data_IF_437054879078
#
_entry.id   IF_437054879078
#
_cell.length_a   1.000
_cell.length_b   1.000
_cell.length_c   1.000
_cell.angle_alpha   90.00
_cell.angle_beta   90.00
_cell.angle_gamma   90.00
#
_symmetry.space_group_name_H-M   'P 1'
#
loop_
_entity.id
_entity.type
_entity.pdbx_description
1 polymer ?
#
# COMPACT_ATOMS: atom_id res chain seq x y z
N UNK A 1 -6.22 11.64 3.21
CA UNK A 1 -4.74 11.27 3.67
C UNK A 1 -3.38 11.60 3.56
N UNK A 2 -2.50 11.64 3.72
CA UNK A 2 -1.45 12.87 3.21
C UNK A 2 -0.21 11.78 2.15
N UNK A 3 -0.69 11.88 1.07
CA UNK A 3 0.54 11.34 0.37
C UNK A 3 1.57 11.76 -0.61
N UNK A 4 3.04 11.63 -0.70
CA UNK A 4 4.13 12.21 -1.53
C UNK A 4 3.57 12.77 -3.14
N UNK A 5 3.58 13.70 -3.19
CA UNK A 5 3.33 14.59 -4.62
C UNK A 5 3.41 13.41 -5.93
N UNK A 6 4.84 12.98 -5.75
CA UNK A 6 5.06 12.10 -6.95
C UNK A 6 4.75 10.87 -6.90
N UNK A 7 3.50 10.23 -5.94
CA UNK A 7 2.61 9.26 -6.13
C UNK A 7 1.79 9.72 -6.94
N UNK A 8 1.14 11.57 -7.43
CA UNK A 8 -0.03 11.70 -7.81
C UNK A 8 0.45 11.86 -8.72
N UNK A 9 -0.71 11.17 -10.07
CA UNK A 9 -0.42 11.62 -11.31
C UNK A 9 -0.90 10.31 -12.41
N UNK A 10 -0.23 10.53 -13.50
CA UNK A 10 -0.74 9.39 -14.59
C UNK A 10 0.98 8.39 -14.22
N UNK A 11 -0.04 6.99 -14.51
CA UNK A 11 1.24 5.71 -13.89
C UNK A 11 2.45 6.16 -14.42
N UNK A 12 2.66 6.38 -15.48
CA UNK A 12 3.86 6.39 -16.52
C UNK A 12 5.10 7.49 -15.73
N UNK A 13 4.20 8.95 -15.15
CA UNK A 13 5.11 9.30 -14.55
C UNK A 13 5.45 9.55 -12.83
N UNK A 14 4.06 9.06 -12.96
CA UNK A 14 4.19 8.53 -11.14
C UNK A 14 5.29 7.38 -11.54
N UNK A 15 5.84 6.10 -12.14
CA UNK A 15 6.54 5.22 -12.19
C UNK A 15 8.10 5.79 -12.39
N UNK A 16 8.00 6.74 -13.16
CA UNK A 16 9.15 7.32 -13.95
C UNK A 16 10.12 8.10 -12.29
N UNK A 17 9.12 8.61 -11.37
CA UNK A 17 9.66 9.49 -10.33
C UNK A 17 9.53 8.43 -9.29
N UNK A 18 8.82 7.16 -8.51
CA UNK A 18 9.12 6.60 -7.97
C UNK A 18 10.65 5.55 -8.55
N UNK A 19 10.77 5.61 -9.45
CA UNK A 19 12.13 4.92 -10.15
C UNK A 19 13.75 5.66 -9.63
N UNK A 20 13.38 6.98 -9.72
CA UNK A 20 13.93 8.04 -9.34
C UNK A 20 14.60 8.34 -8.05
N UNK A 21 13.45 7.42 -7.27
CA UNK A 21 13.94 7.59 -5.61
C UNK A 21 14.54 6.15 -5.20
N UNK A 22 14.11 5.57 -6.15
CA UNK A 22 14.84 3.86 -5.82
C UNK A 22 16.07 3.61 -6.22
N UNK A 23 16.60 4.97 -7.17
CA UNK A 23 18.22 5.32 -7.40
C UNK A 23 18.50 5.74 -6.58
N UNK A 24 17.83 7.19 -5.83
CA UNK A 24 18.42 7.22 -4.31
C UNK A 24 18.68 6.57 -3.43
N UNK A 25 17.92 6.19 -2.69
CA UNK A 25 17.96 4.69 -1.67
C UNK A 25 19.33 3.54 -2.42
N UNK A 26 19.50 3.51 -3.67
CA UNK A 26 20.75 3.03 -3.92
C UNK A 26 21.94 3.21 -4.09
N UNK A 27 21.55 4.85 -3.54
CA UNK A 27 23.40 5.20 -3.49
C UNK A 27 23.06 5.58 -1.95
N UNK A 28 22.27 5.38 -1.58
CA UNK A 28 22.75 5.14 0.60
C UNK A 28 21.54 6.36 0.98
N UNK A 29 20.69 6.71 -0.08
CA UNK A 29 19.80 8.20 0.81
C UNK A 29 19.16 7.10 2.14
N UNK A 30 18.01 8.00 2.97
CA UNK A 30 18.02 7.31 3.77
C UNK A 30 15.97 7.22 3.38
N UNK A 31 14.88 6.54 4.13
CA UNK A 31 13.56 6.24 3.34
C UNK A 31 13.27 7.79 3.77
N UNK A 32 13.67 8.50 5.00
CA UNK A 32 12.51 9.89 5.02
C UNK A 32 13.26 10.88 3.79
N UNK A 33 14.62 10.48 3.52
CA UNK A 33 15.19 11.82 2.54
C UNK A 33 14.32 11.38 1.37
N UNK A 34 14.11 9.99 0.73
CA UNK A 34 14.06 9.72 -0.36
C UNK A 34 12.24 10.27 -0.79
N UNK A 35 11.26 9.75 0.57
CA UNK A 35 9.93 10.52 0.77
C UNK A 35 9.81 11.38 0.77
N UNK A 36 10.92 12.40 2.00
CA UNK A 36 10.56 13.82 1.83
C UNK A 36 10.28 14.49 0.63
N UNK A 37 9.44 15.88 1.07
CA UNK A 37 8.83 16.89 -0.06
C UNK A 37 7.35 17.34 0.25
N UNK A 38 6.75 17.75 -0.65
CA UNK A 38 5.45 18.21 -0.71
C UNK A 38 4.47 16.94 -0.73
N UNK A 39 3.32 17.42 0.01
CA UNK A 39 2.34 16.01 0.44
C UNK A 39 1.05 16.61 0.06
N UNK A 40 0.58 15.80 -0.73
CA UNK A 40 -0.66 15.75 -1.26
C UNK A 40 -2.10 15.55 -0.07
N UNK A 41 -3.00 15.75 0.56
CA UNK A 41 -4.24 15.36 1.14
C UNK A 41 -4.78 14.88 -0.04
N UNK A 42 -5.05 13.53 0.08
CA UNK A 42 -6.04 13.06 -0.53
C UNK A 42 -7.66 13.39 -0.36
N UNK A 43 -8.10 13.82 0.31
CA UNK A 43 -9.09 14.41 0.56
C UNK A 43 -9.47 15.58 -0.82
N UNK A 44 -8.98 16.53 -0.53
CA UNK A 44 -8.93 17.81 -1.41
C UNK A 44 -8.40 17.63 -2.84
N UNK A 45 -7.89 16.42 -3.27
CA UNK A 45 -7.05 16.05 -4.57
C UNK A 45 -8.53 14.74 -5.26
N UNK A 46 -8.72 15.26 -6.74
CA UNK A 46 -9.60 13.79 -7.34
C UNK A 46 -8.88 12.83 -7.28
N UNK A 47 -9.18 12.09 -7.80
CA UNK A 47 -8.90 10.53 -8.25
C UNK A 47 -9.01 9.48 -7.14
N UNK A 48 -8.71 8.29 -8.09
CA UNK A 48 -8.69 7.01 -6.68
C UNK A 48 -7.14 6.91 -6.60
N UNK A 49 -7.26 5.69 -5.08
CA UNK A 49 -6.26 5.26 -4.34
C UNK A 49 -6.08 4.11 -5.12
N UNK A 50 -4.75 4.00 -6.24
CA UNK A 50 -5.02 2.81 -6.92
C UNK A 50 -3.70 1.67 -6.27
N UNK A 51 -4.19 0.53 -6.33
CA UNK A 51 -4.02 -0.83 -5.68
C UNK A 51 -2.87 -1.58 -6.38
N UNK A 52 -3.21 -1.63 -7.67
CA UNK A 52 -2.62 -2.43 -8.51
C UNK A 52 -2.68 -2.26 -10.08
N UNK A 53 -1.61 -2.16 -11.12
CA UNK A 53 -1.88 -1.31 -12.34
C UNK A 53 -0.60 -1.60 -13.15
N UNK A 54 0.06 -1.32 -14.50
CA UNK A 54 -0.58 -0.31 -14.75
C UNK A 54 -2.55 -1.36 -15.09
N UNK A 55 -3.00 -0.32 -14.96
CA UNK A 55 -4.69 -0.40 -16.16
C UNK A 55 -5.21 0.78 -16.96
N UNK A 56 -5.51 0.24 -18.57
CA UNK A 56 -6.25 1.17 -19.72
C UNK A 56 -7.65 2.11 -18.76
N UNK A 57 -7.97 1.18 -18.01
CA UNK A 57 -9.44 1.33 -17.73
C UNK A 57 -9.33 2.97 -16.54
N UNK A 58 -8.25 3.14 -16.14
CA UNK A 58 -8.04 3.92 -15.28
C UNK A 58 -8.34 5.51 -16.37
N UNK A 59 -8.45 5.16 -17.36
CA UNK A 59 -8.42 6.24 -18.69
C UNK A 59 -7.41 7.43 -18.72
N UNK A 60 -6.25 7.30 -18.31
CA UNK A 60 -5.29 8.28 -18.69
C UNK A 60 -5.43 9.45 -17.49
N UNK A 61 -6.27 9.55 -16.51
CA UNK A 61 -6.73 10.56 -15.60
C UNK A 61 -5.41 10.35 -14.25
N UNK A 62 -4.99 11.56 -13.83
CA UNK A 62 -4.36 11.64 -12.76
C UNK A 62 -5.01 10.72 -11.30
N UNK A 63 -4.16 9.61 -11.05
CA UNK A 63 -4.63 8.68 -9.44
C UNK A 63 -3.42 9.07 -8.46
N UNK A 64 -3.55 8.21 -7.07
CA UNK A 64 -3.42 7.81 -6.21
C UNK A 64 -2.61 6.38 -6.32
N UNK A 65 -0.86 6.45 -7.32
CA UNK A 65 -0.35 5.27 -7.33
C UNK A 65 0.22 4.42 -6.33
N UNK A 66 -0.72 4.41 -4.82
CA UNK A 66 0.54 3.95 -3.85
C UNK A 66 0.92 2.47 -4.00
N UNK A 67 1.08 1.92 -4.74
CA UNK A 67 1.66 0.59 -4.88
C UNK A 67 3.73 0.90 -5.34
N UNK A 68 3.44 1.93 -6.22
CA UNK A 68 4.36 2.34 -7.70
C UNK A 68 5.24 2.22 -6.94
N UNK A 69 5.93 2.84 -5.31
CA UNK A 69 7.40 3.18 -5.32
C UNK A 69 7.59 1.66 -4.60
N UNK A 70 6.59 0.68 -3.80
CA UNK A 70 7.05 -0.36 -3.06
C UNK A 70 7.49 -2.02 -4.55
N UNK A 71 7.00 -1.57 -5.46
CA UNK A 71 7.04 -2.18 -6.67
C UNK A 71 8.31 -1.83 -7.64
N UNK A 72 8.52 -0.61 -7.19
CA UNK A 72 10.18 -0.29 -8.16
C UNK A 72 11.37 -0.56 -7.13
N UNK A 73 10.96 -0.61 -5.99
CA UNK A 73 11.65 -1.40 -5.03
C UNK A 73 12.10 -2.52 -5.33
N UNK A 74 11.05 -3.11 -4.97
CA UNK A 74 11.16 -4.98 -5.27
C UNK A 74 11.94 -5.17 -6.77
N UNK A 75 11.84 -4.72 -7.62
CA UNK A 75 12.31 -4.77 -9.26
C UNK A 75 13.34 -4.04 -8.74
N UNK A 76 13.94 -3.13 -8.18
CA UNK A 76 15.27 -2.52 -8.01
C UNK A 76 16.11 -3.73 -7.26
N UNK A 77 15.61 -4.32 -6.29
CA UNK A 77 16.00 -5.44 -5.38
C UNK A 77 16.37 -7.56 -6.34
N UNK A 78 15.34 -7.34 -7.04
CA UNK A 78 15.68 -8.26 -8.00
C UNK A 78 16.83 -8.08 -8.92
N UNK A 79 16.96 -7.17 -9.44
CA UNK A 79 18.19 -6.94 -10.18
C UNK A 79 19.12 -6.51 -9.57
N UNK A 80 19.63 -6.47 -8.00
CA UNK A 80 20.75 -6.30 -7.23
C UNK A 80 21.13 -4.80 -7.51
N UNK A 81 19.75 -3.99 -7.35
CA UNK A 81 20.70 -2.62 -7.47
C UNK A 81 20.71 -2.30 -5.74
N UNK A 82 19.70 -2.75 -5.25
CA UNK A 82 19.25 -2.68 -3.84
C UNK A 82 19.57 -4.02 -2.72
N UNK A 83 20.18 -4.06 -1.79
CA UNK A 83 20.71 -4.76 -0.56
C UNK A 83 19.10 -5.52 -0.24
N UNK A 84 19.05 -6.63 0.86
CA UNK A 84 18.13 -7.03 1.56
C UNK A 84 17.92 -6.19 2.71
N UNK A 85 19.17 -5.95 3.26
CA UNK A 85 19.05 -4.96 4.51
C UNK A 85 18.37 -3.68 3.93
N UNK A 86 18.58 -2.68 2.69
CA UNK A 86 17.74 -1.51 2.76
C UNK A 86 16.50 -2.20 2.32
N UNK A 87 16.24 -3.27 1.79
CA UNK A 87 14.62 -3.48 1.68
C UNK A 87 14.00 -3.61 3.08
N UNK A 88 14.21 -4.24 4.44
CA UNK A 88 14.21 -4.45 5.16
C UNK A 88 14.00 -3.17 6.16
N UNK A 89 14.59 -2.09 5.95
CA UNK A 89 14.88 -0.67 6.82
C UNK A 89 13.27 0.31 6.19
N UNK A 90 13.34 -0.09 4.59
CA UNK A 90 12.04 0.57 4.00
C UNK A 90 10.25 -0.04 4.69
N UNK A 91 10.79 -1.34 5.09
CA UNK A 91 9.72 -2.12 5.20
C UNK A 91 9.30 -1.76 6.50
N UNK A 92 10.29 -1.40 7.81
CA UNK A 92 10.14 -1.22 8.98
C UNK A 92 9.40 0.35 9.01
N UNK A 93 10.09 0.96 8.23
CA UNK A 93 9.26 2.45 7.87
C UNK A 93 8.43 3.09 7.59
N UNK A 94 8.09 1.71 6.43
CA UNK A 94 6.43 1.44 5.70
C UNK A 94 5.41 1.57 6.84
N UNK A 95 5.33 0.81 8.07
CA UNK A 95 4.45 0.56 8.85
C UNK A 95 4.19 1.78 9.38
N UNK A 96 5.18 2.54 9.27
CA UNK A 96 4.86 4.18 10.43
C UNK A 96 4.33 4.73 9.71
N UNK A 97 3.75 5.35 8.65
CA UNK A 97 2.87 5.86 7.80
C UNK A 97 1.92 5.12 6.71
N UNK A 98 0.66 5.78 6.90
CA UNK A 98 -0.43 5.07 5.87
C UNK A 98 -0.86 4.78 4.91
N UNK A 99 -0.31 5.94 4.21
CA UNK A 99 0.57 6.05 2.65
C UNK A 99 1.39 5.22 2.62
N UNK A 100 2.35 5.10 3.05
CA UNK A 100 2.92 4.05 2.55
C UNK A 100 2.43 2.36 2.91
N UNK A 101 1.54 2.27 3.90
CA UNK A 101 1.33 1.18 4.20
C UNK A 101 0.15 1.20 2.96
N UNK A 102 -0.41 1.88 2.60
CA UNK A 102 -1.61 1.01 1.73
C UNK A 102 -0.61 0.48 0.83
N UNK A 103 0.42 1.26 0.21
CA UNK A 103 1.75 0.56 -0.97
C UNK A 103 2.13 -0.76 -0.62
N UNK A 104 2.14 -1.09 0.72
CA UNK A 104 2.19 -2.41 1.19
C UNK A 104 1.14 -3.68 1.27
N UNK A 105 0.11 -2.66 1.24
CA UNK A 105 -1.17 -3.57 1.24
C UNK A 105 -2.01 -4.06 -0.31
N UNK A 106 -1.59 -3.09 -1.46
CA UNK A 106 -1.61 -3.73 -2.77
C UNK A 106 -1.54 -5.03 -3.01
N UNK A 107 -2.02 -5.82 -3.81
CA UNK A 107 -1.73 -6.84 -3.94
C UNK A 107 -0.95 -7.07 -5.40
N UNK A 108 -0.20 -6.35 -6.11
CA UNK A 108 0.91 -6.48 -6.92
C UNK A 108 2.10 -6.38 -6.02
N UNK A 109 2.42 -5.63 -4.54
CA UNK A 109 3.66 -5.74 -3.62
C UNK A 109 2.96 -7.36 -2.52
N UNK A 110 2.37 -8.20 -2.98
CA UNK A 110 2.48 -9.32 -2.44
C UNK A 110 3.43 -9.97 -1.56
N UNK A 111 4.81 -10.02 -2.36
CA UNK A 111 5.93 -10.05 -1.80
C UNK A 111 6.29 -9.89 -0.65
N UNK A 112 6.01 -8.13 -0.16
CA UNK A 112 6.43 -7.86 1.30
C UNK A 112 5.98 -8.12 2.35
N UNK A 113 4.75 -8.95 2.09
CA UNK A 113 3.86 -9.54 3.29
C UNK A 113 4.07 -11.00 2.84
N UNK A 114 4.78 -11.52 2.16
CA UNK A 114 4.83 -13.17 2.20
C UNK A 114 5.53 -13.84 3.63
N UNK A 115 6.65 -13.04 4.11
CA UNK A 115 7.46 -13.80 4.69
C UNK A 115 6.80 -13.91 5.80
N UNK A 116 6.77 -14.95 6.90
CA UNK A 116 5.91 -15.44 8.07
C UNK A 116 6.19 -14.28 8.96
N UNK A 117 7.37 -14.17 9.31
CA UNK A 117 7.97 -12.97 10.42
C UNK A 117 7.55 -11.62 10.31
N UNK A 118 6.77 -11.17 9.07
CA UNK A 118 6.38 -9.71 9.08
C UNK A 118 4.87 -9.51 8.75
N UNK A 119 4.14 -10.86 9.21
CA UNK A 119 2.59 -10.89 9.40
C UNK A 119 2.05 -9.83 10.30
N UNK A 120 2.60 -10.36 11.25
CA UNK A 120 2.07 -9.63 12.73
C UNK A 120 2.31 -8.27 12.14
N UNK A 121 3.46 -7.69 12.46
CA UNK A 121 4.18 -5.96 12.47
C UNK A 121 2.99 -5.45 11.17
N UNK A 122 2.64 -5.95 10.15
CA UNK A 122 2.19 -5.47 8.88
C UNK A 122 0.37 -5.31 9.64
N UNK A 123 -0.33 -6.59 10.38
CA UNK A 123 -1.58 -6.25 10.61
C UNK A 123 -1.58 -5.49 11.95
N UNK A 124 -0.54 -4.80 12.74
CA UNK A 124 -0.68 -4.58 13.81
C UNK A 124 -0.58 -2.39 13.55
N UNK A 125 0.17 -2.66 12.10
CA UNK A 125 -0.03 -1.48 11.56
C UNK A 125 -0.87 -1.16 10.76
N UNK A 126 -1.27 -2.19 10.18
CA UNK A 126 -3.52 -1.72 9.89
C UNK A 126 -3.94 -1.62 11.26
N UNK A 127 -4.05 -2.49 11.94
CA UNK A 127 -5.27 -1.63 13.28
C UNK A 127 -4.51 -0.32 13.77
N UNK A 128 -3.59 -0.20 13.81
CA UNK A 128 -3.03 1.15 14.23
C UNK A 128 -3.46 2.46 13.22
N UNK A 129 -3.77 1.92 11.90
CA UNK A 129 -3.71 3.05 10.88
C UNK A 129 -5.34 2.84 10.24
N UNK A 130 -6.34 2.05 10.73
CA UNK A 130 -7.20 1.55 10.36
C UNK A 130 -8.22 2.94 9.51
N UNK A 131 -8.32 3.44 10.41
CA UNK A 131 -9.03 4.97 10.49
C UNK A 131 -8.72 5.97 9.59
N UNK A 132 -7.55 5.84 9.37
CA UNK A 132 -7.05 6.91 8.23
C UNK A 132 -7.37 5.97 6.62
N UNK A 133 -7.57 4.13 7.07
CA UNK A 133 -7.89 3.74 5.66
C UNK A 133 -9.14 3.79 5.24
N UNK A 134 -10.04 3.60 6.07
CA UNK A 134 -11.50 3.73 6.39
C UNK A 134 -12.20 5.36 5.48
N UNK A 135 -11.20 6.48 5.98
CA UNK A 135 -11.81 7.84 6.08
C UNK A 135 -11.88 7.90 4.57
N UNK A 136 -11.17 7.33 3.62
CA UNK A 136 -10.55 7.73 2.84
C UNK A 136 -11.90 7.13 1.39
N UNK A 137 -12.80 6.36 2.01
CA UNK A 137 -14.18 6.00 1.49
C UNK A 137 -13.95 4.93 0.24
N UNK A 138 -14.57 4.77 -0.46
CA UNK A 138 -14.96 4.17 -1.65
C UNK A 138 -14.05 4.59 -2.86
N UNK A 139 -12.79 5.18 -2.16
CA UNK A 139 -12.07 5.14 -3.39
C UNK A 139 -10.60 4.58 -3.72
N UNK A 140 -10.60 3.45 -3.09
CA UNK A 140 -9.43 2.42 -3.54
C UNK A 140 -10.25 1.59 -5.13
N UNK A 141 -9.15 1.51 -5.36
CA UNK A 141 -9.38 0.39 -6.97
C UNK A 141 -8.09 -0.51 -7.18
N UNK A 142 -8.08 -1.76 -7.73
CA UNK A 142 -7.61 -2.61 -8.24
C UNK A 142 -7.91 -2.36 -9.93
N UNK A 143 -7.46 -1.21 -10.58
CA UNK A 143 -7.25 -1.25 -12.06
C UNK A 143 -8.62 -0.57 -12.52
N UNK A 144 -9.85 -0.31 -11.91
CA UNK A 144 -11.05 -0.28 -12.07
C UNK A 144 -10.86 1.81 -12.31
N UNK A 145 -11.85 1.94 -12.88
CA UNK A 145 -12.15 3.33 -13.46
C UNK A 145 -12.95 3.53 -12.16
N UNK A 146 -14.14 3.05 -11.28
CA UNK A 146 -14.75 2.97 -9.72
C UNK A 146 -13.91 3.01 -8.56
N UNK A 147 -14.35 3.57 -7.29
CA UNK A 147 -13.59 3.23 -6.26
C UNK A 147 -14.59 2.40 -5.48
N UNK A 148 -14.07 1.92 -4.30
CA UNK A 148 -14.77 0.71 -3.92
C UNK A 148 -14.13 0.77 -2.47
N UNK A 149 -14.96 0.41 -1.41
CA UNK A 149 -13.81 0.48 0.06
C UNK A 149 -13.24 -0.56 0.12
N UNK A 150 -11.88 0.24 1.23
CA UNK A 150 -10.73 -0.63 0.91
C UNK A 150 -10.92 -2.24 1.05
N UNK A 151 -12.22 -2.52 2.31
CA UNK A 151 -12.35 -3.97 2.54
C UNK A 151 -13.15 -4.65 1.29
N UNK A 152 -13.67 -3.94 0.47
CA UNK A 152 -14.49 -4.92 -0.33
C UNK A 152 -13.03 -5.11 -1.72
N UNK A 153 -11.61 -4.82 -1.62
CA UNK A 153 -11.20 -5.29 -2.61
C UNK A 153 -9.81 -6.78 -2.11
N UNK A 154 -9.95 -7.25 -3.01
CA UNK A 154 -8.25 -7.94 -2.16
C UNK A 154 -7.01 -7.57 -1.87
N UNK A 155 -6.64 -7.47 -1.03
CA UNK A 155 -5.76 -7.06 -0.63
C UNK A 155 -4.64 -8.05 0.43
N UNK A 156 -3.39 -7.48 0.66
CA UNK A 156 -2.14 -7.88 1.57
C UNK A 156 -2.76 -8.37 2.98
N UNK A 157 -3.77 -7.19 3.74
CA UNK A 157 -4.63 -7.54 4.80
C UNK A 157 -5.20 -8.80 4.38
N UNK A 158 -5.78 -9.05 3.85
CA UNK A 158 -7.08 -10.23 3.42
C UNK A 158 -6.40 -11.64 3.78
N UNK A 159 -5.00 -11.59 2.92
CA UNK A 159 -4.32 -12.76 2.49
C UNK A 159 -3.34 -12.87 4.49
N UNK A 160 -2.73 -11.56 5.11
CA UNK A 160 -2.25 -11.88 6.00
C UNK A 160 -3.20 -12.44 7.16
N UNK A 161 -4.38 -12.24 7.12
CA UNK A 161 -5.73 -12.60 7.93
C UNK A 161 -6.02 -13.77 8.02
N UNK A 162 -5.71 -14.64 6.88
CA UNK A 162 -6.08 -15.72 6.32
C UNK A 162 -4.97 -17.11 7.00
N UNK A 163 -3.62 -16.21 6.97
CA UNK A 163 -2.72 -17.07 7.11
C UNK A 163 -2.80 -17.15 8.60
N UNK A 164 -3.69 -16.05 9.67
CA UNK A 164 -3.55 -15.99 10.83
C UNK A 164 -5.22 -16.93 11.29
N UNK A 165 -5.04 -17.27 10.52
CA UNK A 165 -6.17 -18.48 10.47
C UNK A 165 -8.18 -17.72 10.57
N UNK A 166 -7.92 -16.96 10.32
CA UNK A 166 -9.83 -16.08 9.52
C UNK A 166 -10.12 -16.98 8.42
N UNK A 167 -11.04 -17.67 8.98
CA UNK A 167 -11.87 -18.06 7.46
C UNK A 167 -12.22 -17.02 7.00
N UNK A 168 -11.97 -17.56 5.25
CA UNK A 168 -12.47 -17.13 4.09
C UNK A 168 -13.72 -16.25 3.89
N UNK A 169 -14.83 -17.43 4.27
CA UNK A 169 -16.22 -16.89 4.02
C UNK A 169 -16.15 -15.35 5.34
N UNK A 170 -15.41 -15.78 6.35
CA UNK A 170 -15.33 -13.96 7.07
C UNK A 170 -14.70 -13.20 6.47
N UNK A 171 -13.69 -13.41 5.83
CA UNK A 171 -12.64 -12.38 4.92
C UNK A 171 -13.36 -11.65 3.67
N UNK A 172 -14.55 -12.68 3.11
CA UNK A 172 -15.42 -12.37 1.97
C UNK A 172 -16.63 -11.88 2.70
N UNK A 173 -17.25 -11.46 3.67
CA UNK A 173 -18.12 -11.07 4.47
C UNK A 173 -18.05 -9.13 4.53
N UNK A 174 -19.24 -8.47 4.58
CA UNK A 174 -18.61 -7.28 4.96
C UNK A 174 -18.11 -7.40 6.47
N UNK A 175 -17.22 -5.91 7.17
CA UNK A 175 -16.99 -5.73 8.38
C UNK A 175 -18.13 -5.74 8.97
N UNK A 176 -17.33 -6.28 10.26
CA UNK A 176 -18.73 -6.02 11.47
C UNK A 176 -18.33 -4.80 11.73
N UNK A 177 -19.24 -4.44 12.61
CA UNK A 177 -18.90 -2.87 13.47
C UNK A 177 -17.80 -3.33 14.47
N UNK A 178 -17.12 -2.18 14.20
CA UNK A 178 -15.53 -1.75 15.04
C UNK A 178 -14.64 -2.88 13.73
N UNK A 179 -14.59 -2.77 12.47
CA UNK A 179 -13.98 -3.22 11.47
C UNK A 179 -13.10 -4.63 11.87
N UNK A 180 -11.78 -4.61 11.54
CA UNK A 180 -10.80 -5.05 11.74
C UNK A 180 -10.96 -5.69 12.91
N UNK A 181 -10.48 -4.69 13.92
CA UNK A 181 -10.50 -5.10 15.88
C UNK A 181 -11.76 -6.19 15.85
N UNK A 182 -12.80 -6.13 15.36
CA UNK A 182 -14.05 -6.48 15.87
C UNK A 182 -14.08 -7.80 14.91
N UNK A 183 -13.57 -7.75 14.02
CA UNK A 183 -13.50 -9.64 13.10
C UNK A 183 -12.42 -10.44 14.04
N UNK A 184 -11.43 -9.83 14.57
CA UNK A 184 -10.38 -10.43 14.98
C UNK A 184 -10.23 -11.24 16.50
N UNK A 185 -11.46 -10.22 17.51
CA UNK A 185 -12.19 -10.74 18.46
C UNK A 185 -12.54 -11.93 18.59
N UNK A 186 -13.31 -12.64 17.56
CA UNK A 186 -13.60 -13.68 17.08
C UNK A 186 -12.49 -15.18 16.98
N UNK A 187 -11.13 -14.79 17.15
CA UNK A 187 -10.65 -16.10 16.62
C UNK A 187 -10.45 -16.65 18.10
N UNK A 188 -9.75 -17.76 18.19
CA UNK A 188 -9.51 -18.47 19.28
C UNK A 188 -8.47 -18.09 20.06
#
# INVERSE_FOLDING_TARGET
>A
MQFPDFEYGIYKDVLAACRKRVTALARGDSWDAVTAGARIDSADHPGLIVLHGPSPLLGGAPHFHAFALHMAIQDALAKGRLTQAVVDAVWAQSLEAPWSLVGLLAQTNLVWAYPEHRRQALLDACLRHWDALVAEGPRYSAGSNVGAPFWSLHSNLKMVLSNLGVATAALNAPLPPGGVPALLAHLP
#
